data_IF_670977840706
#
_entry.id   IF_670977840706
#
_cell.length_a   1.000
_cell.length_b   1.000
_cell.length_c   1.000
_cell.angle_alpha   90.00
_cell.angle_beta   90.00
_cell.angle_gamma   90.00
#
_symmetry.space_group_name_H-M   'P 1'
#
loop_
_entity.id
_entity.type
_entity.pdbx_description
1 polymer ?
#
# COMPACT_ATOMS: atom_id res chain seq x y z
N UNK A 1 -10.29 -4.05 3.27
CA UNK A 1 -9.72 -3.78 4.32
C UNK A 1 -8.75 -4.05 4.80
N UNK A 2 -7.59 -4.25 4.78
CA UNK A 2 -6.24 -4.98 5.39
C UNK A 2 -6.08 -4.99 6.56
N UNK A 3 -6.31 -4.00 7.62
CA UNK A 3 -6.13 -3.93 9.03
C UNK A 3 -7.16 -4.27 9.79
N UNK A 4 -6.84 -4.41 11.29
CA UNK A 4 -8.57 -4.41 12.14
C UNK A 4 -8.79 -3.58 12.35
N UNK A 5 -10.21 -3.16 12.51
CA UNK A 5 -10.99 -2.21 12.63
C UNK A 5 -10.82 -0.84 13.62
N UNK A 6 -10.30 -0.98 14.50
CA UNK A 6 -9.29 0.23 14.85
C UNK A 6 -7.94 -0.52 15.65
N UNK A 7 -6.92 -0.07 16.01
CA UNK A 7 -5.84 -0.14 17.10
C UNK A 7 -6.13 -1.20 18.14
N UNK A 8 -7.72 -1.50 18.80
CA UNK A 8 -7.51 -2.02 19.81
C UNK A 8 -7.89 -3.44 19.39
N UNK A 9 -8.68 -3.32 18.27
CA UNK A 9 -9.48 -4.78 17.60
C UNK A 9 -8.23 -5.98 17.01
N UNK A 10 -8.58 -7.28 17.16
CA UNK A 10 -7.73 -8.24 16.75
C UNK A 10 -8.78 -8.74 16.07
N UNK A 11 -8.78 -8.41 14.65
CA UNK A 11 -9.67 -9.58 13.81
C UNK A 11 -9.39 -11.16 12.97
N UNK A 12 -7.86 -11.36 14.04
CA UNK A 12 -7.81 -12.42 13.37
C UNK A 12 -8.79 -13.73 14.41
N UNK A 13 -9.07 -13.02 15.42
CA UNK A 13 -10.32 -13.95 16.14
C UNK A 13 -11.30 -14.44 15.65
N UNK A 14 -11.70 -13.58 14.45
CA UNK A 14 -12.66 -13.47 13.39
C UNK A 14 -13.05 -13.31 12.16
N UNK A 15 -11.48 -13.37 11.83
CA UNK A 15 -11.56 -13.19 10.12
C UNK A 15 -10.20 -14.24 9.36
N UNK A 16 -10.41 -15.13 8.43
CA UNK A 16 -9.67 -15.81 7.68
C UNK A 16 -8.41 -15.06 7.29
N UNK A 17 -7.01 -15.14 7.90
CA UNK A 17 -5.67 -14.89 6.80
C UNK A 17 -5.38 -14.58 5.01
N UNK A 18 -6.11 -15.92 5.04
CA UNK A 18 -6.35 -16.05 3.41
C UNK A 18 -7.16 -15.04 2.58
N UNK A 19 -8.59 -14.61 3.32
CA UNK A 19 -9.08 -13.59 2.61
C UNK A 19 -8.36 -11.81 2.94
N UNK A 20 -7.35 -12.18 3.87
CA UNK A 20 -6.24 -10.45 3.90
C UNK A 20 -5.32 -10.43 2.55
N UNK A 21 -5.09 -12.15 2.42
CA UNK A 21 -4.03 -12.14 1.34
C UNK A 21 -4.65 -12.86 -0.13
N UNK A 22 -5.75 -12.91 -0.47
CA UNK A 22 -6.47 -12.32 -1.33
C UNK A 22 -6.61 -10.89 -1.60
N UNK A 23 -6.93 -10.46 -0.61
CA UNK A 23 -7.45 -8.98 -1.21
C UNK A 23 -6.45 -8.19 -0.95
N UNK A 24 -4.68 -8.71 -0.85
CA UNK A 24 -3.81 -7.65 -1.08
C UNK A 24 -3.69 -7.61 -2.67
N UNK A 25 -3.83 -9.06 -3.41
CA UNK A 25 -3.31 -9.55 -4.41
C UNK A 25 -4.29 -8.45 -5.52
N UNK A 26 -5.18 -7.90 -5.15
CA UNK A 26 -6.24 -7.10 -5.90
C UNK A 26 -5.48 -5.53 -5.12
N UNK A 27 -4.41 -5.17 -4.86
CA UNK A 27 -3.83 -3.74 -4.11
C UNK A 27 -3.73 -2.68 -5.47
N UNK A 28 -4.59 -2.16 -5.57
CA UNK A 28 -4.76 -1.02 -6.57
C UNK A 28 -3.44 0.26 -6.88
N UNK A 29 -3.15 0.74 -5.64
CA UNK A 29 -1.85 1.06 -5.90
C UNK A 29 -0.64 0.29 -6.53
N UNK A 30 -0.05 -1.04 -6.24
CA UNK A 30 0.24 -1.64 -6.77
C UNK A 30 -0.26 -1.91 -8.42
N UNK A 31 -1.11 -2.59 -9.24
CA UNK A 31 -1.81 -2.13 -10.19
C UNK A 31 -1.63 -0.73 -10.74
N UNK A 32 -2.10 0.03 -10.28
CA UNK A 32 -1.17 1.27 -10.60
C UNK A 32 0.33 1.13 -11.13
N UNK A 33 1.17 1.38 -10.36
CA UNK A 33 2.46 1.60 -10.03
C UNK A 33 3.01 0.76 -11.73
N UNK A 34 2.14 -0.52 -11.77
CA UNK A 34 2.40 -1.72 -12.64
C UNK A 34 2.38 -0.95 -14.02
N UNK A 35 1.04 -0.67 -14.14
CA UNK A 35 0.49 0.23 -15.27
C UNK A 35 1.60 1.09 -16.09
N UNK A 36 1.50 2.18 -14.93
CA UNK A 36 2.70 3.63 -14.60
C UNK A 36 4.15 3.17 -15.40
N UNK A 37 4.52 1.82 -15.01
CA UNK A 37 6.10 1.49 -15.58
C UNK A 37 5.68 0.70 -16.80
N UNK A 38 4.81 0.22 -16.91
CA UNK A 38 4.71 -0.70 -18.55
C UNK A 38 4.16 0.05 -19.51
N UNK A 39 3.58 1.72 -19.30
CA UNK A 39 3.55 2.71 -20.45
C UNK A 39 4.54 3.72 -20.02
N UNK A 40 5.81 3.79 -19.52
CA UNK A 40 6.84 4.38 -19.45
C UNK A 40 6.86 5.39 -18.97
N UNK A 41 5.19 6.10 -18.02
CA UNK A 41 5.01 7.27 -17.35
C UNK A 41 5.63 7.47 -16.09
N UNK A 42 6.16 5.98 -15.52
CA UNK A 42 6.41 6.53 -14.52
C UNK A 42 7.88 5.65 -14.91
N UNK A 43 9.19 5.95 -13.86
CA UNK A 43 10.35 4.85 -13.97
C UNK A 43 10.85 4.39 -12.07
N UNK A 44 11.57 3.59 -11.60
CA UNK A 44 12.03 3.30 -10.72
C UNK A 44 12.82 4.54 -9.79
N UNK A 45 13.33 5.53 -10.70
CA UNK A 45 14.28 6.74 -9.92
C UNK A 45 13.07 7.73 -9.46
N UNK A 46 11.98 8.03 -9.76
CA UNK A 46 10.81 8.67 -10.15
C UNK A 46 10.29 8.02 -9.06
N UNK A 47 9.43 6.79 -9.07
CA UNK A 47 9.07 6.17 -7.59
C UNK A 47 9.48 6.47 -6.71
N UNK A 48 10.77 6.14 -6.69
CA UNK A 48 11.50 6.58 -4.94
C UNK A 48 11.68 7.71 -4.61
N UNK A 49 11.77 8.40 -5.64
CA UNK A 49 11.84 9.88 -4.94
C UNK A 49 10.31 10.56 -4.18
N UNK A 50 9.25 10.21 -4.95
CA UNK A 50 7.90 10.37 -4.77
C UNK A 50 7.61 9.60 -3.69
N UNK A 51 8.29 8.20 -2.99
CA UNK A 51 8.28 7.63 -1.58
C UNK A 51 8.69 7.87 -0.79
N UNK A 52 9.99 8.97 -1.13
CA UNK A 52 11.31 9.54 0.22
C UNK A 52 10.32 10.72 0.09
N UNK A 53 9.37 11.51 -0.78
CA UNK A 53 8.95 12.84 -0.74
C UNK A 53 7.84 12.77 0.70
N UNK A 54 7.25 11.47 0.12
CA UNK A 54 5.91 11.25 0.77
C UNK A 54 6.00 11.64 2.23
N UNK A 55 7.29 10.07 2.60
CA UNK A 55 7.62 9.85 3.95
C UNK A 55 7.92 10.62 4.59
N UNK A 56 8.95 11.72 4.39
CA UNK A 56 9.70 13.50 4.90
C UNK A 56 8.28 14.08 5.15
N UNK A 57 7.33 13.85 4.48
CA UNK A 57 6.25 14.99 4.59
C UNK A 57 5.47 14.45 5.63
N UNK A 58 5.35 13.12 5.74
CA UNK A 58 4.15 12.50 7.08
C UNK A 58 5.50 12.66 8.17
N UNK A 59 6.71 12.12 8.37
CA UNK A 59 7.48 12.59 9.42
C UNK A 59 7.55 14.05 9.99
N UNK A 60 7.77 14.86 9.19
CA UNK A 60 7.75 16.62 9.56
C UNK A 60 6.25 16.95 9.84
N UNK A 61 5.15 16.23 9.80
CA UNK A 61 3.60 16.38 9.85
C UNK A 61 3.75 16.41 11.48
N UNK A 62 4.33 15.43 12.53
CA UNK A 62 4.17 14.37 13.62
C UNK A 62 5.11 15.05 14.89
#
# INVERSE_FOLDING_TARGET
RYLPHTSDDDDTLYRDPAEIEEARKRDPLKHLSELLLGVGLLDAARDAELRAKAKAEGDAAT
#
